data_IF_463261781360
#
_entry.id   IF_463261781360
#
_cell.length_a   1.000
_cell.length_b   1.000
_cell.length_c   1.000
_cell.angle_alpha   90.00
_cell.angle_beta   90.00
_cell.angle_gamma   90.00
#
_symmetry.space_group_name_H-M   'P 1'
#
loop_
_entity.id
_entity.type
_entity.pdbx_description
1 polymer ?
#
# COMPACT_ATOMS: atom_id res chain seq x y z
N UNK A 1 -16.51 7.63 21.57
CA UNK A 1 -16.31 7.57 20.31
C UNK A 1 -15.37 8.32 19.54
N UNK A 2 -15.82 9.47 19.67
CA UNK A 2 -14.92 10.69 18.59
C UNK A 2 -13.11 10.47 18.61
N UNK A 3 -12.91 10.30 19.66
CA UNK A 3 -11.39 9.98 20.34
C UNK A 3 -11.11 8.93 19.17
N UNK A 4 -11.41 7.87 19.90
CA UNK A 4 -11.02 7.15 17.90
C UNK A 4 -11.04 7.49 16.55
N UNK A 5 -12.03 7.77 15.95
CA UNK A 5 -11.92 8.83 14.91
C UNK A 5 -11.09 9.43 14.74
N UNK A 6 -10.99 10.96 15.75
CA UNK A 6 -9.76 11.94 15.45
C UNK A 6 -8.20 10.95 15.78
N UNK A 7 -7.98 10.00 16.69
CA UNK A 7 -6.55 9.31 16.38
C UNK A 7 -6.66 8.86 15.12
N UNK A 8 -7.42 7.70 14.44
CA UNK A 8 -6.95 7.49 13.18
C UNK A 8 -7.36 9.10 11.86
N UNK A 9 -7.95 9.64 11.96
CA UNK A 9 -7.39 10.44 11.03
C UNK A 9 -6.27 11.57 11.40
N UNK A 10 -5.55 11.45 12.81
CA UNK A 10 -4.29 12.04 13.25
C UNK A 10 -2.90 10.73 12.34
N UNK A 11 -3.28 9.37 12.66
CA UNK A 11 -2.73 8.46 12.09
C UNK A 11 -2.68 8.20 10.52
N UNK A 12 -3.48 9.01 10.00
CA UNK A 12 -4.10 8.84 8.49
C UNK A 12 -2.97 9.92 8.06
N UNK A 13 -3.21 11.04 8.67
CA UNK A 13 -2.55 12.42 8.03
C UNK A 13 -0.98 11.87 8.07
N UNK A 14 -0.87 11.72 9.49
CA UNK A 14 1.26 11.68 9.55
C UNK A 14 1.85 10.45 8.85
N UNK A 15 1.04 9.52 8.71
CA UNK A 15 1.17 8.77 7.52
C UNK A 15 1.26 8.85 6.26
N UNK A 16 0.62 10.02 5.68
CA UNK A 16 0.70 10.25 4.49
C UNK A 16 2.02 11.52 4.32
N UNK A 17 1.94 12.32 5.44
CA UNK A 17 2.81 13.51 5.88
C UNK A 17 4.47 12.71 5.82
N UNK A 18 4.82 11.57 5.84
CA UNK A 18 5.71 10.56 6.30
C UNK A 18 5.99 10.31 4.86
N UNK A 19 5.49 10.12 4.09
CA UNK A 19 5.01 9.30 2.79
C UNK A 19 5.43 10.79 1.74
N UNK A 20 5.06 11.78 2.03
CA UNK A 20 5.42 13.02 1.20
C UNK A 20 6.54 13.71 1.58
N UNK A 21 6.82 13.76 3.04
CA UNK A 21 8.03 14.84 3.38
C UNK A 21 9.61 13.56 3.18
N UNK A 22 9.03 12.82 4.11
CA UNK A 22 10.04 11.90 4.49
C UNK A 22 10.77 10.84 3.42
N UNK A 23 9.53 10.07 2.88
CA UNK A 23 10.11 9.12 1.87
C UNK A 23 10.41 9.62 0.87
N UNK A 24 9.65 10.81 0.12
CA UNK A 24 10.33 11.60 -1.30
C UNK A 24 11.56 12.24 -0.96
N UNK A 25 11.68 12.81 0.47
CA UNK A 25 13.06 13.28 0.28
C UNK A 25 14.78 12.47 0.27
N UNK A 26 14.22 11.16 0.41
CA UNK A 26 15.61 9.83 0.69
C UNK A 26 16.36 10.00 -0.79
N UNK A 27 17.74 9.64 -0.66
CA UNK A 27 18.07 9.48 -2.13
C UNK A 27 17.71 8.53 -2.92
N UNK A 28 18.64 8.58 -4.19
CA UNK A 28 17.78 8.00 -5.37
C UNK A 28 17.50 6.56 -5.36
N UNK A 29 16.62 5.92 -5.68
CA UNK A 29 15.97 4.29 -5.21
C UNK A 29 15.47 4.31 -4.13
N UNK A 30 15.64 4.60 -3.10
CA UNK A 30 14.91 4.60 -1.86
C UNK A 30 13.70 5.69 -1.74
N UNK A 31 13.34 6.70 -2.91
CA UNK A 31 11.99 7.82 -2.54
C UNK A 31 11.29 7.11 -3.38
N UNK A 32 11.58 5.86 -3.90
CA UNK A 32 10.26 5.15 -4.92
C UNK A 32 9.37 4.41 -3.89
N UNK A 33 9.69 4.49 -2.25
CA UNK A 33 9.23 3.34 -1.67
C UNK A 33 7.84 3.70 -1.01
N UNK A 34 6.71 2.56 -1.45
CA UNK A 34 5.15 3.33 -1.32
C UNK A 34 5.09 2.48 0.12
N UNK A 35 5.00 3.37 1.18
CA UNK A 35 4.89 2.95 2.75
C UNK A 35 3.27 2.61 3.28
N UNK A 36 2.55 3.65 2.26
CA UNK A 36 1.15 3.59 2.61
C UNK A 36 0.46 2.50 1.95
N UNK A 37 0.64 2.54 1.10
CA UNK A 37 0.42 0.72 0.33
C UNK A 37 0.81 -0.16 1.46
N UNK A 38 2.08 -0.55 1.40
CA UNK A 38 2.40 -1.80 3.15
C UNK A 38 1.73 -1.53 3.78
N UNK A 39 1.47 -0.54 4.50
CA UNK A 39 0.75 -0.19 6.16
C UNK A 39 -0.64 -0.81 5.77
N UNK A 40 -0.81 -0.22 4.39
CA UNK A 40 -2.70 -0.77 4.21
C UNK A 40 -2.65 -2.26 4.26
N UNK A 41 -2.15 -2.65 3.47
CA UNK A 41 -2.13 -4.34 3.22
C UNK A 41 -1.86 -4.85 4.53
N UNK A 42 -1.16 -4.66 5.29
CA UNK A 42 -0.83 -4.83 7.23
C UNK A 42 -2.21 -4.90 7.77
N UNK A 43 -2.68 -3.32 7.52
CA UNK A 43 -3.85 -2.91 8.23
C UNK A 43 -5.47 -4.45 7.92
N UNK A 44 -5.25 -4.48 6.30
CA UNK A 44 -6.40 -5.57 5.85
C UNK A 44 -5.59 -7.01 6.19
N UNK A 45 -4.67 -7.39 6.56
CA UNK A 45 -4.50 -8.50 6.69
C UNK A 45 -4.84 -8.97 8.84
N UNK A 46 -4.90 -7.49 9.30
CA UNK A 46 -4.65 -7.63 10.97
C UNK A 46 -6.69 -7.15 11.47
N UNK A 47 -7.05 -6.27 10.19
CA UNK A 47 -9.02 -6.11 10.44
C UNK A 47 -9.14 -6.88 9.10
N UNK A 48 -10.61 -6.28 8.98
CA UNK A 48 -11.64 -6.52 8.40
C UNK A 48 -11.59 -5.00 6.57
N UNK A 49 -11.72 -5.91 5.97
CA UNK A 49 -11.99 -4.87 4.59
C UNK A 49 -12.86 -3.24 5.19
N UNK A 50 -13.94 -3.07 6.05
CA UNK A 50 -14.28 -2.11 6.33
C UNK A 50 -13.68 -1.18 6.87
N UNK A 51 -12.58 -1.48 7.62
CA UNK A 51 -11.27 -0.57 8.38
C UNK A 51 -10.66 0.07 7.46
N UNK A 52 -10.13 -0.83 6.61
CA UNK A 52 -8.83 -0.66 5.58
C UNK A 52 -9.48 0.08 3.93
N UNK A 53 -10.66 -0.26 4.25
CA UNK A 53 -11.51 0.76 2.84
C UNK A 53 -11.63 2.37 3.48
N UNK A 54 -11.92 2.19 4.69
CA UNK A 54 -11.62 3.81 5.17
C UNK A 54 -10.32 4.47 5.19
N UNK A 55 -9.70 3.62 5.74
CA UNK A 55 -7.63 3.89 5.26
C UNK A 55 -7.30 4.01 4.19
N UNK A 56 -8.01 3.09 3.13
CA UNK A 56 -7.68 3.58 1.36
C UNK A 56 -8.20 5.01 0.87
N UNK A 57 -9.18 5.17 1.40
CA UNK A 57 -10.30 6.49 0.98
C UNK A 57 -9.26 7.48 2.01
N UNK A 58 -9.39 7.55 3.03
CA UNK A 58 -8.62 8.81 4.48
C UNK A 58 -7.03 9.00 3.77
N UNK A 59 -6.34 7.65 3.27
CA UNK A 59 -5.04 7.83 2.95
C UNK A 59 -5.00 8.42 1.59
N UNK A 60 -5.57 7.68 0.17
CA UNK A 60 -6.26 8.88 -1.01
C UNK A 60 -5.66 10.25 -1.28
N UNK A 61 -7.18 10.23 -0.39
CA UNK A 61 -7.33 11.84 -0.18
C UNK A 61 -6.65 12.75 0.13
N UNK A 62 -5.64 12.73 1.25
CA UNK A 62 -4.61 12.89 1.87
C UNK A 62 -3.57 13.05 0.62
N UNK A 63 -3.52 12.05 -0.29
CA UNK A 63 -2.20 11.97 -0.65
C UNK A 63 -2.48 12.98 -2.31
N UNK A 64 -3.22 12.92 -2.64
CA UNK A 64 -4.72 13.93 -3.54
C UNK A 64 -4.47 15.11 -3.74
N UNK A 65 -4.78 15.61 -2.03
CA UNK A 65 -4.61 17.25 -1.66
C UNK A 65 -3.18 17.90 -2.28
N UNK A 66 -2.26 17.09 -1.86
CA UNK A 66 -0.92 17.28 -1.76
C UNK A 66 -0.15 16.56 -3.06
N UNK A 67 -0.82 15.65 -3.85
CA UNK A 67 -0.27 15.35 -5.43
C UNK A 67 -0.70 16.72 -6.83
N UNK A 68 0.07 16.72 -7.14
CA UNK A 68 -0.12 17.80 -8.30
C UNK A 68 -0.41 16.82 -9.62
N UNK A 69 -1.26 15.33 -9.61
CA UNK A 69 -2.14 14.99 -10.50
C UNK A 69 -3.46 14.81 -10.42
N UNK A 70 -4.66 15.28 -11.42
CA UNK A 70 -5.86 15.27 -10.58
C UNK A 70 -6.18 14.48 -9.24
N UNK A 71 -7.10 15.19 -9.42
CA UNK A 71 -7.74 14.51 -7.86
C UNK A 71 -8.25 14.07 -7.92
N UNK A 72 -8.12 12.64 -6.92
CA UNK A 72 -8.93 11.35 -6.66
C UNK A 72 -8.28 9.97 -7.26
N UNK A 73 -6.76 10.18 -8.38
CA UNK A 73 -6.20 9.36 -8.80
C UNK A 73 -5.60 8.55 -7.95
N UNK A 74 -5.16 9.13 -7.01
CA UNK A 74 -4.89 8.09 -5.30
C UNK A 74 -5.83 7.59 -4.39
N UNK A 75 -6.75 8.07 -4.91
CA UNK A 75 -8.08 7.92 -3.68
C UNK A 75 -8.37 6.19 -4.65
N UNK A 76 -8.46 6.67 -5.95
CA UNK A 76 -9.10 5.52 -6.80
C UNK A 76 -8.24 4.29 -7.20
N UNK A 77 -7.12 4.56 -6.91
CA UNK A 77 -6.09 4.08 -7.06
C UNK A 77 -6.05 3.11 -5.52
N UNK A 78 -5.40 3.49 -4.70
CA UNK A 78 -5.63 2.83 -3.12
C UNK A 78 -6.86 2.13 -2.69
N UNK A 79 -8.41 2.46 -3.27
CA UNK A 79 -8.89 2.30 -2.83
C UNK A 79 -9.45 0.59 -4.00
N UNK A 80 -9.46 0.54 -5.20
CA UNK A 80 -9.00 -0.48 -6.13
C UNK A 80 -8.23 -1.41 -5.47
N UNK A 81 -7.07 -1.24 -5.28
CA UNK A 81 -5.96 -1.88 -5.28
C UNK A 81 -6.51 -2.46 -3.53
N UNK A 82 -7.08 -1.43 -2.65
CA UNK A 82 -7.72 -2.50 -1.24
C UNK A 82 -8.69 -3.03 -1.61
N UNK A 83 -9.45 -3.11 -2.67
CA UNK A 83 -10.56 -4.08 -2.93
C UNK A 83 -9.96 -5.78 -2.84
N UNK A 84 -8.57 -5.36 -4.15
CA UNK A 84 -8.75 -6.49 -4.59
C UNK A 84 -7.40 -7.23 -3.97
N UNK A 85 -6.60 -6.30 -3.19
CA UNK A 85 -5.47 -7.63 -1.73
C UNK A 85 -6.95 -7.77 -1.03
N UNK A 86 -8.20 -7.66 -0.65
CA UNK A 86 -8.87 -8.27 0.04
C UNK A 86 -9.36 -9.83 -0.31
N UNK A 87 -10.06 -9.79 -1.64
CA UNK A 87 -10.18 -10.65 -2.56
C UNK A 87 -9.14 -11.55 -2.79
N UNK A 88 -7.40 -11.20 -2.96
CA UNK A 88 -6.21 -12.17 -2.87
C UNK A 88 -6.72 -12.68 -2.22
N UNK A 89 -6.64 -11.87 -0.53
CA UNK A 89 -6.25 -12.67 0.82
C UNK A 89 -7.22 -13.43 1.57
N UNK A 90 -8.87 -13.60 0.66
CA UNK A 90 -9.64 -14.51 1.69
C UNK A 90 -9.86 -15.49 0.22
N UNK A 91 -9.53 -15.34 -1.10
CA UNK A 91 -9.07 -16.74 -1.55
C UNK A 91 -8.55 -17.58 -2.28
N UNK A 92 -7.04 -16.50 -2.18
CA UNK A 92 -5.88 -17.25 -2.22
C UNK A 92 -4.81 -17.00 -1.17
N UNK A 93 -4.98 -16.56 -0.40
CA UNK A 93 -3.49 -16.42 0.86
C UNK A 93 -4.14 -16.32 2.19
N UNK A 94 -5.25 -17.42 3.12
CA UNK A 94 -6.11 -17.62 3.79
C UNK A 94 -4.76 -18.18 5.04
N UNK A 95 -3.83 -18.55 4.26
CA UNK A 95 -2.17 -18.70 5.50
C UNK A 95 -1.85 -17.54 5.94
N UNK A 96 -1.89 -16.91 6.73
CA UNK A 96 -0.85 -15.84 7.34
C UNK A 96 0.34 -15.66 7.82
N UNK A 97 0.73 -16.07 6.67
CA UNK A 97 2.06 -16.81 6.72
C UNK A 97 3.50 -16.18 5.90
N UNK A 98 4.60 -15.55 6.23
CA UNK A 98 5.37 -14.58 5.88
C UNK A 98 5.46 -14.81 4.12
N UNK A 99 5.03 -16.07 3.58
CA UNK A 99 5.37 -16.19 1.86
C UNK A 99 3.52 -15.53 1.80
N UNK A 100 2.88 -15.78 2.07
CA UNK A 100 1.33 -15.23 1.60
C UNK A 100 1.38 -13.92 1.67
N UNK A 101 1.77 -13.41 3.16
CA UNK A 101 2.26 -11.40 3.15
C UNK A 101 2.73 -11.13 1.91
N UNK A 102 4.18 -11.63 1.84
CA UNK A 102 5.10 -10.99 0.85
C UNK A 102 4.18 -11.12 -0.64
N UNK A 103 3.51 -12.25 -1.14
CA UNK A 103 3.19 -12.38 -2.36
C UNK A 103 1.86 -10.97 -2.37
N UNK A 104 1.06 -11.09 -1.29
CA UNK A 104 -0.18 -10.22 -1.32
C UNK A 104 0.72 -8.76 -1.07
N UNK A 105 1.70 -8.84 -0.67
CA UNK A 105 2.85 -7.25 -0.92
C UNK A 105 2.98 -6.66 -2.15
N UNK A 106 3.39 -7.85 -3.05
CA UNK A 106 4.11 -7.84 -4.18
C UNK A 106 2.94 -7.38 -5.62
N UNK A 107 1.75 -8.45 -5.55
CA UNK A 107 0.85 -8.27 -6.21
C UNK A 107 0.13 -6.97 -5.91
N UNK A 108 -0.15 -6.61 -4.21
CA UNK A 108 -1.03 -5.47 -4.31
C UNK A 108 -0.19 -3.71 -4.88
N UNK A 109 1.25 -3.96 -4.79
CA UNK A 109 1.80 -2.74 -5.49
C UNK A 109 2.22 -3.13 -7.06
N UNK A 110 1.84 -4.22 -7.65
CA UNK A 110 1.94 -4.33 -9.13
C UNK A 110 0.50 -3.89 -9.47
N UNK A 111 -0.22 -4.49 -8.73
CA UNK A 111 -2.20 -3.87 -9.28
C UNK A 111 -1.96 -2.33 -9.31
N UNK A 112 -1.36 -1.63 -7.85
CA UNK A 112 -1.93 -0.22 -7.50
C UNK A 112 -0.90 0.57 -8.70
N UNK A 113 0.73 0.06 -9.02
CA UNK A 113 1.36 0.59 -10.07
C UNK A 113 0.28 0.25 -11.72
N UNK A 114 -0.27 -0.35 -11.96
CA UNK A 114 -1.07 -1.11 -12.99
C UNK A 114 -2.29 0.19 -13.32
N UNK A 115 -2.91 0.57 -12.45
CA UNK A 115 -3.85 1.43 -11.78
C UNK A 115 -3.34 2.92 -12.04
N UNK A 116 -2.01 2.93 -11.24
CA UNK A 116 -2.17 4.57 -11.66
C UNK A 116 -1.73 4.61 -12.67
N UNK A 117 -0.42 3.68 -13.69
CA UNK A 117 0.16 3.98 -14.58
C UNK A 117 -0.94 4.17 -16.00
N UNK A 118 -2.39 3.61 -15.62
CA UNK A 118 -3.35 3.59 -16.62
C UNK A 118 -4.26 5.20 -15.78
N UNK A 119 -4.13 5.30 -15.00
CA UNK A 119 -5.27 6.68 -14.92
C UNK A 119 -4.32 7.77 -15.13
N UNK A 120 -2.92 7.68 -15.15
CA UNK A 120 -2.04 8.50 -15.79
C UNK A 120 -2.36 8.67 -17.41
N UNK A 121 -2.36 7.47 -17.64
CA UNK A 121 -2.30 7.55 -19.05
C UNK A 121 -3.72 7.95 -19.44
N UNK A 122 -4.54 7.85 -19.27
CA UNK A 122 -5.66 8.50 -19.28
C UNK A 122 -6.26 9.94 -19.18
N UNK A 123 -5.53 10.93 -17.87
CA UNK A 123 -5.44 12.00 -17.76
C UNK A 123 -4.39 12.65 -18.76
N UNK A 124 -3.24 11.66 -19.53
CA UNK A 124 -2.07 12.71 -20.18
C UNK A 124 -2.80 12.37 -21.98
N UNK A 125 -3.80 11.35 -21.95
CA UNK A 125 -4.09 11.53 -23.13
C UNK A 125 -5.88 13.05 -23.46
N UNK A 126 -6.67 13.17 -22.18
CA UNK A 126 -7.34 13.94 -22.09
C UNK A 126 -6.24 15.67 -22.07
N UNK A 127 -5.12 15.75 -22.00
CA UNK A 127 -3.86 16.52 -21.63
C UNK A 127 -3.30 16.73 -23.06
N UNK A 128 -3.28 15.63 -23.64
CA UNK A 128 -2.33 15.99 -25.04
C UNK A 128 -0.99 16.04 -24.78
N UNK A 129 -0.91 14.97 -23.49
CA UNK A 129 1.01 15.09 -23.07
C UNK A 129 1.66 14.16 -23.83
N UNK A 130 3.08 13.94 -23.90
CA UNK A 130 3.55 13.09 -24.46
C UNK A 130 3.57 11.81 -23.40
N UNK A 131 2.81 10.59 -24.21
CA UNK A 131 3.31 9.36 -23.67
C UNK A 131 4.18 8.61 -23.30
N UNK A 132 5.62 8.72 -23.81
CA UNK A 132 6.77 8.03 -24.52
C UNK A 132 7.58 7.42 -23.36
N UNK A 133 7.03 8.14 -21.25
CA UNK A 133 7.78 7.78 -20.67
C UNK A 133 7.63 6.28 -19.93
N UNK A 134 7.20 5.40 -20.59
CA UNK A 134 6.79 3.96 -19.68
C UNK A 134 7.68 2.84 -20.65
N UNK A 135 8.16 3.42 -21.48
CA UNK A 135 9.14 2.23 -22.16
C UNK A 135 10.67 2.42 -21.52
N UNK A 136 11.01 3.56 -20.66
CA UNK A 136 12.32 3.88 -20.39
C UNK A 136 13.07 2.93 -19.05
N UNK A 137 14.11 2.29 -19.60
CA UNK A 137 14.77 1.40 -18.48
C UNK A 137 15.01 2.21 -16.76
N UNK A 138 14.83 3.42 -16.91
CA UNK A 138 15.26 3.91 -15.68
C UNK A 138 13.72 3.88 -15.09
N UNK A 139 12.60 4.09 -15.70
CA UNK A 139 10.79 3.83 -15.32
C UNK A 139 11.12 2.50 -14.61
N UNK A 140 11.26 1.20 -15.75
CA UNK A 140 11.36 -0.12 -14.51
C UNK A 140 11.98 -0.45 -13.66
N UNK A 141 13.74 0.76 -13.57
CA UNK A 141 15.05 -0.06 -12.63
C UNK A 141 13.65 0.85 -11.41
N UNK A 142 13.32 1.80 -11.28
CA UNK A 142 12.65 2.20 -10.46
C UNK A 142 11.31 1.61 -9.75
N UNK A 143 10.89 0.79 -10.69
CA UNK A 143 9.22 -0.17 -10.14
C UNK A 143 9.95 -1.41 -9.42
N UNK A 144 11.25 -2.15 -9.90
CA UNK A 144 11.62 -2.94 -9.03
C UNK A 144 11.97 -2.34 -7.92
N UNK A 145 12.55 -1.14 -7.82
CA UNK A 145 13.35 -0.62 -6.81
C UNK A 145 12.14 -0.60 -5.41
N UNK A 146 11.42 0.00 -5.96
CA UNK A 146 10.07 -0.07 -4.63
C UNK A 146 9.47 -1.46 -4.54
N UNK A 147 9.68 -2.05 -5.55
CA UNK A 147 9.03 -3.93 -5.28
C UNK A 147 9.94 -4.03 -4.11
N UNK A 148 11.09 -4.13 -4.40
CA UNK A 148 12.20 -4.69 -3.56
C UNK A 148 11.98 -3.80 -1.84
N UNK A 149 11.51 -3.05 -1.96
CA UNK A 149 11.87 -1.82 -0.96
C UNK A 149 10.42 -2.33 -0.04
N UNK A 150 9.49 -2.41 -0.75
CA UNK A 150 8.36 -2.84 -0.49
C UNK A 150 7.81 -4.27 0.74
N UNK A 151 8.82 -4.90 -0.49
CA UNK A 151 9.11 -6.64 0.44
C UNK A 151 9.91 -6.15 1.41
N UNK A 152 10.90 -6.04 1.28
CA UNK A 152 11.81 -5.33 2.65
C UNK A 152 10.83 -4.98 3.94
N UNK A 153 10.14 -3.48 3.44
CA UNK A 153 9.71 -3.39 4.85
C UNK A 153 8.76 -3.84 5.60
N UNK A 154 8.13 -4.64 4.47
CA UNK A 154 6.92 -5.91 5.06
C UNK A 154 7.44 -7.12 5.57
N UNK A 155 8.70 -7.62 5.41
CA UNK A 155 9.45 -8.25 6.13
C UNK A 155 9.59 -7.85 7.62
N UNK A 156 10.38 -6.67 7.49
CA UNK A 156 10.25 -5.93 8.83
C UNK A 156 8.64 -5.77 9.91
N UNK A 157 8.22 -5.46 9.52
CA UNK A 157 6.86 -5.26 9.68
C UNK A 157 6.37 -6.91 10.29
N UNK A 158 6.31 -7.74 9.33
CA UNK A 158 5.88 -8.50 9.70
C UNK A 158 6.97 -8.96 10.97
N UNK A 159 8.14 -8.93 11.03
CA UNK A 159 8.85 -9.60 12.13
C UNK A 159 8.22 -8.79 13.76
N UNK A 160 8.13 -7.36 13.41
CA UNK A 160 7.77 -6.33 14.77
C UNK A 160 6.24 -7.10 15.04
N UNK A 161 5.92 -7.20 14.36
CA UNK A 161 4.03 -7.28 14.81
C UNK A 161 4.18 -8.57 15.45
N UNK A 162 4.59 -10.16 14.43
CA UNK A 162 5.21 -10.88 15.07
C UNK A 162 5.79 -11.11 16.56
N UNK A 163 6.37 -10.17 16.80
CA UNK A 163 7.20 -9.69 18.00
C UNK A 163 5.97 -9.98 19.53
N UNK A 164 5.40 -8.67 18.65
CA UNK A 164 4.26 -7.65 19.90
C UNK A 164 3.02 -8.47 19.88
N UNK A 165 2.40 -8.97 18.59
CA UNK A 165 1.24 -9.82 18.57
C UNK A 165 1.34 -11.00 18.23
N UNK A 166 0.64 -12.04 19.20
CA UNK A 166 0.40 -13.68 18.73
C UNK A 166 -0.63 -14.02 18.02
N UNK A 167 -1.11 -12.85 17.32
CA UNK A 167 -2.03 -13.29 16.21
C UNK A 167 -1.58 -13.68 15.09
N UNK A 168 -0.14 -14.13 14.67
CA UNK A 168 0.32 -14.67 13.58
C UNK A 168 0.29 -16.59 13.99
N UNK A 169 -0.10 -16.97 14.99
CA UNK A 169 0.15 -18.32 15.81
C UNK A 169 -0.37 -18.86 14.80
N UNK A 170 -0.41 -19.71 13.92
CA UNK A 170 -0.49 -21.13 13.26
C UNK A 170 -1.55 -22.16 14.24
N UNK A 171 -2.69 -22.08 14.13
CA UNK A 171 -4.05 -22.48 14.86
C UNK A 171 -3.24 -24.24 15.03
N UNK A 172 -2.69 -25.06 14.18
CA UNK A 172 -1.85 -25.88 14.46
C UNK A 172 -1.08 -26.44 16.26
N UNK A 173 -0.59 -25.45 16.63
CA UNK A 173 -0.12 -25.60 17.42
C UNK A 173 -0.64 -25.44 18.94
N UNK A 174 -1.89 -25.13 19.07
CA UNK A 174 -2.77 -25.57 19.87
C UNK A 174 -2.64 -26.55 20.69
N UNK A 175 -1.76 -27.48 21.38
CA UNK A 175 -1.81 -28.19 22.53
C UNK A 175 -2.76 -28.54 23.44
N UNK A 176 -4.00 -29.49 22.82
CA UNK A 176 -5.06 -29.43 24.51
C UNK A 176 -4.07 -30.17 25.31
N UNK A 177 -4.06 -29.58 26.36
CA UNK A 177 -4.19 -29.93 27.53
C UNK A 177 -5.59 -30.64 27.47
#
# INVERSE_FOLDING_TARGET
MYSKVLINIILMLSLAMIQISFIAGLPAGLNNFNLVLVVLVFILILTDLNLAAWWAIGLGFFLDIFSFSAFGVNLLCLSATAVIAYFLLNNFFTNRSLYSIAALVSLSTVFHEVFLASLLFLENFFLKLDANSVFNAVFWSSKLSQLILNLIFSLVLFYLINFVSRKFKPAFLVKRK
#
